data_IF_267580678515
#
_entry.id   IF_267580678515
#
_cell.length_a   1.000
_cell.length_b   1.000
_cell.length_c   1.000
_cell.angle_alpha   90.00
_cell.angle_beta   90.00
_cell.angle_gamma   90.00
#
_symmetry.space_group_name_H-M   'P 1'
#
loop_
_entity.id
_entity.type
_entity.pdbx_description
1 polymer ?
#
# COMPACT_ATOMS: atom_id res chain seq x y z
N UNK A 1 34.67 -5.60 9.54
CA UNK A 1 34.26 -4.08 9.92
C UNK A 1 34.09 -3.98 10.88
N UNK A 2 34.96 -2.82 11.95
CA UNK A 2 35.01 -2.30 12.61
C UNK A 2 33.89 -1.62 13.18
N UNK A 3 32.94 -2.14 14.86
CA UNK A 3 32.16 -1.82 15.55
C UNK A 3 32.33 -1.31 16.55
N UNK A 4 31.10 0.37 17.12
CA UNK A 4 31.50 0.36 17.81
C UNK A 4 30.35 0.62 18.48
N UNK A 5 30.56 1.14 20.00
CA UNK A 5 29.00 1.40 20.70
C UNK A 5 27.91 2.95 20.11
N UNK A 6 26.76 2.94 19.81
CA UNK A 6 26.33 4.46 19.39
C UNK A 6 26.57 5.68 20.15
N UNK A 7 26.97 6.38 19.94
CA UNK A 7 27.46 8.14 20.34
C UNK A 7 28.31 7.43 21.36
N UNK A 8 29.40 6.28 21.34
CA UNK A 8 30.23 6.11 22.15
C UNK A 8 29.89 6.27 23.90
N UNK A 9 28.12 4.62 23.62
CA UNK A 9 27.80 5.23 24.92
C UNK A 9 27.56 3.38 25.25
N UNK A 10 28.88 3.47 25.92
CA UNK A 10 28.62 1.85 26.13
C UNK A 10 27.71 1.03 27.22
N UNK A 11 26.48 1.69 27.40
CA UNK A 11 24.89 1.02 28.22
C UNK A 11 24.29 1.28 27.32
N UNK A 12 24.45 1.31 25.79
CA UNK A 12 23.14 0.48 24.88
C UNK A 12 23.86 -1.05 24.25
N UNK A 13 22.01 -1.32 24.25
CA UNK A 13 21.87 -2.74 23.96
C UNK A 13 22.64 -3.00 22.83
N UNK A 14 23.00 -2.55 21.93
CA UNK A 14 23.64 -2.80 20.53
C UNK A 14 24.62 -1.86 20.15
N UNK A 15 25.32 -2.58 19.18
CA UNK A 15 26.68 -1.98 18.59
C UNK A 15 26.35 -1.94 16.74
N UNK A 16 26.89 -0.33 16.83
CA UNK A 16 26.79 0.05 15.12
C UNK A 16 27.74 -0.39 14.51
N UNK A 17 28.10 -0.11 12.99
CA UNK A 17 29.11 -0.10 12.51
C UNK A 17 30.21 1.22 12.79
N UNK A 18 31.31 1.22 12.43
CA UNK A 18 32.03 2.38 12.24
C UNK A 18 31.99 3.52 11.18
N UNK A 19 32.10 2.91 10.38
CA UNK A 19 31.66 3.54 8.63
C UNK A 19 30.25 3.94 8.45
N UNK A 20 30.53 5.00 7.62
CA UNK A 20 29.23 5.84 6.98
C UNK A 20 28.81 4.70 6.29
N UNK A 21 27.48 4.72 6.28
CA UNK A 21 26.46 3.94 5.38
C UNK A 21 26.92 4.22 4.17
N UNK A 22 27.10 5.42 3.48
CA UNK A 22 26.98 5.32 2.12
C UNK A 22 28.77 5.24 1.54
N UNK A 23 29.12 5.43 2.49
CA UNK A 23 30.93 4.51 2.16
C UNK A 23 30.55 2.48 1.66
N UNK A 24 30.02 2.34 2.43
CA UNK A 24 29.68 0.86 2.62
C UNK A 24 28.80 0.18 1.49
N UNK A 25 27.55 0.73 1.52
CA UNK A 25 26.85 0.07 0.73
C UNK A 25 26.43 -0.90 -0.23
N UNK A 26 27.97 -0.29 -1.03
CA UNK A 26 27.90 -1.40 -2.28
C UNK A 26 28.83 -2.85 -2.44
N UNK A 27 29.20 -2.89 -0.88
CA UNK A 27 30.19 -3.85 -0.18
C UNK A 27 29.57 -4.78 0.39
N UNK A 28 28.00 -4.34 1.17
CA UNK A 28 27.57 -5.22 2.34
C UNK A 28 26.19 -4.99 2.33
N UNK A 29 25.43 -6.52 2.32
CA UNK A 29 23.76 -6.15 2.43
C UNK A 29 23.67 -5.68 3.48
N UNK A 30 22.57 -4.40 3.17
CA UNK A 30 22.04 -3.90 4.26
C UNK A 30 20.44 -4.42 4.43
N UNK A 31 20.22 -4.88 5.49
CA UNK A 31 18.70 -5.53 6.00
C UNK A 31 18.05 -4.42 6.73
N UNK A 32 17.14 -4.30 6.40
CA UNK A 32 16.20 -3.45 6.96
C UNK A 32 14.90 -4.14 7.61
N UNK A 33 14.85 -4.08 9.01
CA UNK A 33 13.90 -5.41 9.71
C UNK A 33 13.25 -4.03 10.68
N UNK A 34 12.09 -4.27 9.61
CA UNK A 34 10.82 -3.69 9.94
C UNK A 34 9.78 -4.35 10.82
N UNK A 35 9.51 -3.40 12.01
CA UNK A 35 8.04 -4.70 12.76
C UNK A 35 7.20 -4.70 12.13
N UNK A 36 5.98 -5.25 11.96
CA UNK A 36 4.66 -5.06 11.29
C UNK A 36 3.60 -6.34 12.33
N UNK A 37 2.68 -5.88 12.13
CA UNK A 37 1.45 -6.40 12.95
C UNK A 37 1.23 -7.94 12.18
N UNK A 38 0.96 -7.64 11.28
CA UNK A 38 0.48 -8.51 9.73
C UNK A 38 1.24 -9.69 9.94
N UNK A 39 2.53 -10.29 10.29
CA UNK A 39 2.73 -11.77 10.09
C UNK A 39 1.91 -12.06 11.29
N UNK A 40 1.94 -11.59 12.31
CA UNK A 40 1.59 -11.76 13.92
C UNK A 40 -0.16 -12.44 14.09
N UNK A 41 -0.61 -10.94 13.15
CA UNK A 41 -2.46 -11.77 12.74
C UNK A 41 -2.41 -12.40 12.20
N UNK A 42 -2.01 -12.54 10.76
CA UNK A 42 -1.79 -13.80 10.05
C UNK A 42 -1.75 -15.10 10.85
N UNK A 43 -0.56 -15.16 11.41
CA UNK A 43 -0.08 -15.89 12.19
C UNK A 43 -1.59 -16.75 13.65
N UNK A 44 -2.37 -15.88 14.00
CA UNK A 44 -3.02 -15.83 14.75
C UNK A 44 -4.39 -16.45 14.05
N UNK A 45 -4.63 -16.25 12.81
CA UNK A 45 -5.74 -15.98 12.02
C UNK A 45 -5.53 -17.52 11.58
N UNK A 46 -4.61 -17.80 10.87
CA UNK A 46 -3.93 -19.77 11.49
C UNK A 46 -4.58 -20.38 12.52
N UNK A 47 -3.64 -19.92 13.56
CA UNK A 47 -4.14 -20.88 14.89
C UNK A 47 -5.52 -20.76 15.16
N UNK A 48 -6.44 -20.06 14.89
CA UNK A 48 -7.93 -19.68 15.27
C UNK A 48 -9.04 -20.98 13.93
N UNK A 49 -8.03 -20.67 13.15
CA UNK A 49 -9.08 -21.30 11.87
C UNK A 49 -8.45 -22.53 11.25
N UNK A 50 -7.20 -23.20 11.78
CA UNK A 50 -6.33 -24.24 10.72
C UNK A 50 -6.51 -23.72 9.87
N UNK A 51 -6.37 -22.73 8.90
CA UNK A 51 -6.16 -22.72 7.48
C UNK A 51 -4.95 -22.02 7.50
N UNK A 52 -4.33 -22.90 6.33
CA UNK A 52 -2.87 -22.56 5.85
C UNK A 52 -3.11 -21.32 5.10
N UNK A 53 -2.48 -19.91 5.85
CA UNK A 53 -2.72 -18.72 4.95
C UNK A 53 -2.50 -18.62 3.22
N UNK A 54 -1.24 -19.51 3.01
CA UNK A 54 -0.07 -19.98 1.58
C UNK A 54 -1.54 -19.98 1.04
N UNK A 55 -2.22 -21.14 1.14
CA UNK A 55 -3.43 -21.69 0.26
C UNK A 55 -4.34 -20.91 -0.29
N UNK A 56 -4.51 -19.43 0.64
CA UNK A 56 -5.69 -18.82 0.54
C UNK A 56 -5.62 -18.21 -0.88
N UNK A 57 -6.59 -18.10 -2.21
CA UNK A 57 -6.55 -17.80 -3.57
C UNK A 57 -6.54 -16.24 -3.57
N UNK A 58 -5.78 -15.38 -4.29
CA UNK A 58 -5.52 -13.93 -4.46
C UNK A 58 -6.82 -13.67 -5.08
N UNK A 59 -7.62 -14.34 -6.23
CA UNK A 59 -8.49 -14.09 -6.83
C UNK A 59 -9.78 -14.43 -6.23
N UNK A 60 -9.92 -14.65 -5.37
CA UNK A 60 -10.84 -14.71 -4.66
C UNK A 60 -11.94 -13.98 -4.60
N UNK A 61 -13.25 -13.79 -5.43
CA UNK A 61 -14.33 -12.89 -5.88
C UNK A 61 -14.59 -12.09 -4.51
N UNK A 62 -15.33 -12.98 -3.72
CA UNK A 62 -15.72 -11.98 -2.32
C UNK A 62 -14.56 -11.46 -1.71
N UNK A 63 -13.61 -12.10 -1.61
CA UNK A 63 -12.43 -11.10 -1.06
C UNK A 63 -12.34 -10.11 -2.10
N UNK A 64 -11.97 -10.11 -3.05
CA UNK A 64 -11.65 -9.24 -4.27
C UNK A 64 -13.05 -7.90 -3.89
N UNK A 65 -14.18 -8.04 -3.75
CA UNK A 65 -15.36 -7.24 -4.04
C UNK A 65 -14.99 -6.11 -3.15
N UNK A 66 -14.94 -6.63 -1.15
CA UNK A 66 -14.74 -5.81 -0.61
C UNK A 66 -14.04 -4.38 -1.01
N UNK A 67 -13.31 -4.22 -2.11
CA UNK A 67 -12.26 -3.29 -2.64
C UNK A 67 -12.71 -2.11 -3.01
N UNK A 68 -14.09 -2.57 -3.80
CA UNK A 68 -14.81 -2.14 -4.54
C UNK A 68 -16.29 -2.09 -4.32
N UNK A 69 -16.83 -2.29 -3.06
CA UNK A 69 -18.14 -2.28 -2.02
C UNK A 69 -18.37 -3.31 -0.74
N UNK A 70 -18.98 -3.17 -0.30
CA UNK A 70 -19.10 -3.74 1.17
C UNK A 70 -20.05 -5.02 1.31
N UNK A 71 -21.07 -5.42 -0.26
CA UNK A 71 -21.91 -6.32 -0.05
C UNK A 71 -21.02 -7.60 0.78
N UNK A 72 -19.99 -8.25 0.21
CA UNK A 72 -19.42 -9.26 0.62
C UNK A 72 -19.25 -9.57 1.90
N UNK A 73 -19.64 -8.67 2.92
CA UNK A 73 -19.45 -8.47 4.16
C UNK A 73 -20.69 -8.54 4.65
N UNK A 74 -22.11 -8.46 4.04
CA UNK A 74 -23.63 -8.50 4.52
C UNK A 74 -24.03 -7.33 4.74
N UNK A 75 -22.98 -6.18 4.56
CA UNK A 75 -23.80 -5.02 4.74
C UNK A 75 -24.09 -3.92 3.57
N UNK A 76 -24.24 -2.66 3.95
CA UNK A 76 -24.80 -2.11 2.72
C UNK A 76 -23.41 -0.97 3.66
N UNK A 77 -23.49 0.20 2.61
CA UNK A 77 -22.74 1.39 2.87
C UNK A 77 -23.17 2.29 3.64
N UNK A 78 -24.53 2.43 4.05
CA UNK A 78 -24.95 3.61 5.07
C UNK A 78 -24.63 2.60 6.33
N UNK A 79 -24.59 1.33 6.58
CA UNK A 79 -24.60 0.26 7.46
C UNK A 79 -23.21 0.48 8.20
N UNK A 80 -22.11 0.80 7.24
CA UNK A 80 -20.98 0.96 7.82
C UNK A 80 -20.37 2.78 7.55
N UNK A 81 -21.12 3.32 6.78
CA UNK A 81 -20.83 4.85 6.75
C UNK A 81 -19.46 4.45 5.57
N UNK A 82 -19.26 3.77 5.15
CA UNK A 82 -17.91 3.68 3.85
C UNK A 82 -18.51 2.73 2.61
N UNK A 83 -18.00 3.41 1.14
CA UNK A 83 -18.59 2.73 0.25
C UNK A 83 -17.49 1.43 0.11
N UNK A 84 -16.76 1.41 0.61
CA UNK A 84 -15.79 -0.11 0.56
C UNK A 84 -15.46 -0.88 2.12
N UNK A 85 -15.61 -2.39 1.57
CA UNK A 85 -15.80 -3.31 3.37
C UNK A 85 -14.12 -3.24 3.70
N UNK A 86 -13.13 -2.47 3.32
CA UNK A 86 -11.95 -2.61 3.56
C UNK A 86 -11.31 -1.82 5.31
N UNK A 87 -12.14 -1.49 5.98
CA UNK A 87 -11.78 -0.92 6.83
C UNK A 87 -11.19 -2.32 8.00
N UNK A 88 -10.51 -1.76 8.38
CA UNK A 88 -8.63 -2.94 9.84
C UNK A 88 -8.53 -3.43 8.52
N UNK A 89 -8.18 -3.79 7.04
CA UNK A 89 -7.54 -4.24 6.41
C UNK A 89 -5.97 -3.61 6.14
N UNK A 90 -5.59 -3.84 6.31
CA UNK A 90 -4.17 -3.64 6.12
C UNK A 90 -3.49 -2.76 4.67
N UNK A 91 -2.99 -1.75 4.65
CA UNK A 91 -2.79 -1.00 3.55
C UNK A 91 -3.99 -0.09 2.36
N UNK A 92 -5.12 -1.03 2.82
CA UNK A 92 -6.42 -0.42 2.08
C UNK A 92 -7.30 0.09 2.93
N UNK A 93 -7.07 -0.12 4.49
CA UNK A 93 -8.03 0.76 5.23
C UNK A 93 -8.29 2.20 5.87
N UNK A 94 -6.98 2.84 5.17
CA UNK A 94 -6.83 4.58 5.80
C UNK A 94 -7.94 5.13 4.89
N UNK A 95 -8.24 6.75 5.11
CA UNK A 95 -9.26 7.33 4.41
C UNK A 95 -8.27 7.16 3.19
N UNK A 96 -7.21 7.81 3.05
CA UNK A 96 -6.80 8.20 1.46
C UNK A 96 -7.19 6.56 0.84
N UNK A 97 -6.16 5.53 1.00
CA UNK A 97 -6.79 4.64 0.25
C UNK A 97 -7.98 4.06 0.02
N UNK A 98 -9.00 4.52 1.04
CA UNK A 98 -10.21 4.09 0.51
C UNK A 98 -10.52 5.28 -0.26
N UNK A 99 -10.25 5.99 -0.79
CA UNK A 99 -10.93 6.99 -1.66
C UNK A 99 -9.94 6.72 -2.86
N UNK A 100 -9.02 6.23 -3.08
CA UNK A 100 -8.80 5.75 -4.32
C UNK A 100 -9.70 4.38 -4.61
N UNK A 101 -9.63 3.67 -4.13
CA UNK A 101 -10.61 2.48 -4.19
C UNK A 101 -11.60 2.65 -4.59
N UNK A 102 -12.45 4.05 -3.99
CA UNK A 102 -13.94 4.54 -5.13
C UNK A 102 -13.54 5.06 -5.71
N UNK A 103 -12.79 5.58 -6.42
CA UNK A 103 -11.89 6.59 -7.84
C UNK A 103 -11.98 5.35 -8.58
N UNK A 104 -11.14 4.25 -8.38
CA UNK A 104 -10.45 3.09 -9.32
C UNK A 104 -11.39 1.80 -9.38
N UNK A 105 -12.11 1.67 -8.18
CA UNK A 105 -12.95 0.27 -8.28
C UNK A 105 -11.95 -0.70 -8.90
N UNK A 106 -11.04 -1.21 -7.92
CA UNK A 106 -10.30 -2.50 -8.55
C UNK A 106 -11.18 -3.77 -8.73
N UNK A 107 -10.73 -4.50 -9.39
CA UNK A 107 -11.18 -5.79 -9.47
C UNK A 107 -10.10 -7.24 -9.36
N UNK A 108 -9.03 -6.69 -9.50
CA UNK A 108 -7.66 -7.56 -9.48
C UNK A 108 -6.76 -7.41 -8.56
N UNK A 109 -5.63 -8.34 -8.27
CA UNK A 109 -4.83 -8.37 -7.65
C UNK A 109 -3.82 -7.41 -7.92
N UNK A 110 -3.47 -7.75 -9.15
CA UNK A 110 -2.66 -6.25 -9.87
C UNK A 110 -2.86 -5.10 -9.69
N UNK A 111 -4.04 -4.53 -9.84
CA UNK A 111 -4.75 -3.32 -9.63
C UNK A 111 -4.31 -3.14 -8.43
N UNK A 112 -5.15 -3.71 -7.22
CA UNK A 112 -4.43 -3.40 -5.69
C UNK A 112 -2.81 -3.45 -5.59
N UNK A 113 -1.98 -3.89 -6.54
CA UNK A 113 -0.54 -3.79 -6.46
C UNK A 113 -0.18 -2.26 -6.37
N UNK A 114 -0.96 -2.04 -7.81
CA UNK A 114 -0.44 -0.66 -8.46
C UNK A 114 -1.03 0.31 -7.44
N UNK A 115 -2.20 -0.02 -6.95
CA UNK A 115 -2.95 1.20 -6.06
C UNK A 115 -2.13 1.14 -4.64
N UNK A 116 -1.48 0.11 -4.18
CA UNK A 116 -0.19 0.41 -3.22
C UNK A 116 0.70 0.67 -3.77
N UNK A 117 1.46 0.77 -5.04
CA UNK A 117 2.23 1.72 -5.00
C UNK A 117 1.96 2.96 -4.98
N UNK A 118 0.58 2.85 -5.91
CA UNK A 118 0.31 5.10 -6.08
C UNK A 118 0.20 5.69 -4.61
N UNK A 119 -0.23 4.67 -3.35
CA UNK A 119 -0.49 4.79 -2.25
C UNK A 119 0.75 5.31 -1.70
N UNK A 120 1.75 5.03 -1.62
CA UNK A 120 3.00 4.89 -0.77
C UNK A 120 3.89 6.27 -1.21
N UNK A 121 4.04 6.29 -2.81
CA UNK A 121 5.10 7.70 -3.47
C UNK A 121 4.56 8.77 -2.99
N UNK A 122 5.11 9.94 -3.53
CA UNK A 122 5.28 11.33 -2.95
C UNK A 122 4.99 11.95 -4.40
N UNK A 123 3.73 12.57 -5.07
CA UNK A 123 3.08 13.45 -6.03
C UNK A 123 2.96 12.04 -7.20
N UNK A 124 2.39 10.92 -6.69
CA UNK A 124 1.91 9.82 -7.81
C UNK A 124 0.55 9.84 -7.62
N UNK A 125 0.11 9.97 -6.96
CA UNK A 125 -1.42 9.84 -6.85
C UNK A 125 -2.19 11.53 -6.99
N UNK A 126 -2.07 12.17 -6.40
CA UNK A 126 -2.70 13.30 -6.18
C UNK A 126 -2.29 14.26 -6.92
N UNK A 127 -3.05 15.17 -8.44
CA UNK A 127 -2.68 16.20 -9.08
C UNK A 127 -1.81 15.58 -10.31
N UNK A 128 -1.90 13.75 -10.77
CA UNK A 128 -0.56 12.83 -11.42
C UNK A 128 -1.60 12.32 -11.83
N UNK A 129 -1.63 10.47 -11.21
CA UNK A 129 -2.12 9.73 -12.19
C UNK A 129 -3.58 9.63 -11.48
N UNK A 130 -3.81 10.33 -10.54
CA UNK A 130 -5.44 10.51 -10.52
C UNK A 130 -6.08 11.08 -11.39
N UNK A 131 -5.97 12.52 -11.92
CA UNK A 131 -6.22 13.36 -13.21
C UNK A 131 -5.59 12.40 -14.48
N UNK A 132 -5.08 11.77 -14.83
CA UNK A 132 -4.97 11.17 -15.83
C UNK A 132 -6.16 9.77 -15.90
N UNK A 133 -6.40 9.42 -14.80
CA UNK A 133 -7.30 8.10 -15.04
C UNK A 133 -8.89 9.23 -15.14
N UNK A 134 -9.05 9.95 -14.45
CA UNK A 134 -10.17 11.19 -14.40
C UNK A 134 -11.03 11.68 -15.80
N UNK A 135 -9.57 12.15 -16.36
CA UNK A 135 -9.46 12.62 -18.08
C UNK A 135 -9.73 11.79 -18.45
N UNK A 136 -9.33 10.31 -18.67
CA UNK A 136 -9.67 8.88 -19.46
C UNK A 136 -8.23 9.24 -20.54
N UNK A 137 -7.31 9.59 -19.93
CA UNK A 137 -6.18 9.71 -20.95
C UNK A 137 -5.29 8.15 -20.98
N UNK A 138 -5.55 7.90 -19.64
CA UNK A 138 -5.27 6.55 -19.19
C UNK A 138 -6.02 5.53 -18.08
N UNK A 139 -5.85 4.50 -18.19
CA UNK A 139 -6.43 3.98 -17.02
C UNK A 139 -5.42 3.46 -16.08
N UNK A 140 -5.99 3.18 -14.64
CA UNK A 140 -5.62 2.06 -13.73
C UNK A 140 -4.07 1.63 -13.83
N UNK A 141 -4.32 0.58 -15.19
CA UNK A 141 -3.47 -0.37 -15.42
C UNK A 141 -2.10 0.29 -16.38
N UNK A 142 -1.97 1.10 -16.64
CA UNK A 142 -1.55 2.45 -17.64
C UNK A 142 -0.41 3.34 -17.50
N UNK A 143 -0.94 3.81 -15.57
CA UNK A 143 -0.41 4.60 -14.96
C UNK A 143 0.78 4.35 -14.13
N UNK A 144 1.49 5.17 -13.91
CA UNK A 144 3.15 4.81 -12.82
C UNK A 144 2.71 4.81 -11.86
N UNK A 145 2.85 3.31 -11.15
CA UNK A 145 2.19 2.74 -9.76
C UNK A 145 3.60 3.10 -9.06
N UNK A 146 4.55 2.09 -9.79
CA UNK A 146 5.81 1.60 -8.91
C UNK A 146 6.92 2.81 -9.80
N UNK A 147 8.26 2.32 -9.37
CA UNK A 147 9.68 2.44 -9.96
C UNK A 147 10.00 1.32 -10.78
N UNK A 148 9.67 0.27 -10.56
CA UNK A 148 9.80 -0.61 -11.87
C UNK A 148 8.66 -0.31 -12.98
N UNK A 149 7.74 0.01 -12.51
CA UNK A 149 6.83 0.10 -14.02
C UNK A 149 7.33 1.30 -15.34
N UNK A 150 8.35 1.70 -14.37
CA UNK A 150 9.18 3.20 -15.50
C UNK A 150 9.88 2.62 -15.81
N UNK A 151 11.14 1.61 -15.55
CA UNK A 151 11.77 0.84 -16.20
C UNK A 151 11.39 -0.03 -17.40
N UNK A 152 10.16 -0.84 -16.59
CA UNK A 152 9.82 -2.02 -17.72
C UNK A 152 8.75 -1.79 -18.64
N UNK A 153 8.17 -0.33 -18.63
CA UNK A 153 7.69 0.25 -19.88
C UNK A 153 8.00 1.00 -20.71
N UNK A 154 9.46 1.63 -20.23
CA UNK A 154 10.68 2.34 -20.93
C UNK A 154 11.58 0.76 -22.14
N UNK A 155 11.78 0.41 -21.55
CA UNK A 155 12.58 -0.97 -22.05
C UNK A 155 11.61 -1.68 -23.22
N UNK A 156 10.07 -2.05 -23.10
CA UNK A 156 9.13 -2.37 -23.98
C UNK A 156 8.68 -1.02 -25.15
N UNK A 157 8.99 0.36 -24.38
CA UNK A 157 9.19 0.96 -25.21
C UNK A 157 10.30 1.01 -26.83
N UNK A 158 11.49 0.29 -26.17
CA UNK A 158 12.60 0.66 -27.18
C UNK A 158 13.32 1.34 -26.45
N UNK A 159 13.63 1.84 -25.19
CA UNK A 159 14.75 2.03 -24.78
C UNK A 159 16.12 1.54 -24.52
N UNK A 160 17.45 2.05 -24.68
CA UNK A 160 18.68 0.64 -23.95
C UNK A 160 17.45 0.78 -22.45
N UNK A 161 18.63 -0.47 -22.14
CA UNK A 161 18.01 -0.89 -20.97
C UNK A 161 18.90 -0.32 -19.75
N UNK A 162 20.08 0.21 -19.79
CA UNK A 162 20.44 0.78 -18.99
C UNK A 162 20.11 2.58 -18.81
N UNK A 163 19.82 3.20 -19.92
CA UNK A 163 18.73 4.40 -19.97
C UNK A 163 17.73 4.47 -19.40
N UNK A 164 16.93 3.11 -19.31
CA UNK A 164 15.46 2.84 -18.90
C UNK A 164 15.84 2.68 -17.35
N UNK A 165 16.94 1.83 -17.06
CA UNK A 165 17.26 2.07 -15.44
C UNK A 165 17.24 3.61 -14.95
N UNK A 166 18.35 4.27 -15.17
CA UNK A 166 18.91 5.27 -15.21
C UNK A 166 17.84 6.62 -15.21
N UNK A 167 16.71 6.57 -15.96
CA UNK A 167 15.41 7.40 -15.94
C UNK A 167 14.69 7.01 -14.64
N UNK A 168 14.57 5.54 -14.51
CA UNK A 168 13.97 5.23 -13.50
C UNK A 168 14.75 5.66 -12.09
N UNK A 169 15.71 5.14 -11.91
CA UNK A 169 16.42 5.73 -10.60
C UNK A 169 16.29 7.24 -10.24
N UNK A 170 16.65 8.53 -11.33
CA UNK A 170 16.06 9.65 -11.69
C UNK A 170 14.62 10.09 -10.43
N UNK A 171 13.54 8.94 -11.98
CA UNK A 171 12.14 9.43 -11.44
C UNK A 171 12.06 9.27 -9.75
N UNK A 172 12.32 7.87 -9.69
CA UNK A 172 11.82 7.98 -8.23
C UNK A 172 12.56 8.36 -6.78
N UNK A 173 13.75 9.25 -7.23
CA UNK A 173 14.39 9.89 -6.21
C UNK A 173 14.16 11.75 -6.31
N UNK A 174 12.89 11.70 -7.10
CA UNK A 174 12.66 12.94 -7.32
C UNK A 174 13.10 14.03 -8.35
N UNK A 175 14.69 13.31 -9.07
CA UNK A 175 15.63 14.25 -10.17
C UNK A 175 14.68 14.75 -10.93
N UNK A 176 13.51 14.60 -11.56
CA UNK A 176 13.25 14.54 -12.75
C UNK A 176 13.82 14.07 -13.80
N UNK A 177 13.49 14.30 -14.88
CA UNK A 177 13.96 13.90 -16.39
C UNK A 177 15.55 14.92 -16.49
N UNK A 178 16.32 14.55 -17.46
CA UNK A 178 17.20 15.15 -18.12
C UNK A 178 16.83 15.09 -19.50
N UNK A 179 17.56 16.50 -19.91
CA UNK A 179 17.24 16.12 -21.98
C UNK A 179 17.35 15.18 -22.31
N UNK A 180 18.57 14.37 -22.25
CA UNK A 180 18.70 13.06 -23.07
C UNK A 180 18.28 11.89 -22.85
N UNK A 181 17.37 12.12 -21.13
CA UNK A 181 16.38 11.26 -20.98
C UNK A 181 15.16 11.40 -21.99
N UNK A 182 14.88 12.74 -21.80
CA UNK A 182 13.60 13.30 -22.52
C UNK A 182 13.28 12.88 -24.00
N UNK A 183 15.07 13.39 -24.03
CA UNK A 183 15.04 12.70 -25.80
C UNK A 183 14.82 11.21 -26.30
N UNK A 184 15.78 10.68 -25.61
CA UNK A 184 15.26 9.06 -26.18
C UNK A 184 14.16 8.67 -25.47
N UNK A 185 13.62 9.12 -24.77
CA UNK A 185 12.32 9.20 -24.77
C UNK A 185 10.77 9.25 -25.69
N UNK A 186 11.22 10.78 -25.95
CA UNK A 186 10.54 10.93 -27.53
C UNK A 186 10.86 10.00 -29.26
N UNK A 187 12.45 9.33 -29.03
CA UNK A 187 12.64 9.02 -29.93
C UNK A 187 11.88 7.59 -30.11
N UNK A 188 11.69 6.96 -29.17
CA UNK A 188 10.46 5.67 -28.71
C UNK A 188 9.48 5.87 -28.17
N UNK A 189 8.82 7.38 -28.69
CA UNK A 189 7.26 7.34 -29.06
C UNK A 189 6.62 7.46 -27.37
N UNK A 190 7.21 7.60 -26.56
CA UNK A 190 6.89 7.45 -25.28
C UNK A 190 6.00 8.98 -25.45
N UNK A 191 4.82 8.76 -24.89
CA UNK A 191 3.74 10.17 -24.70
C UNK A 191 3.82 10.91 -24.19
N UNK A 192 3.75 12.41 -24.26
CA UNK A 192 4.06 13.40 -23.20
C UNK A 192 3.67 13.45 -21.32
N UNK A 193 2.04 12.92 -21.89
CA UNK A 193 1.61 12.90 -20.42
C UNK A 193 2.25 12.03 -19.47
N UNK A 194 3.15 10.85 -20.25
CA UNK A 194 4.13 10.14 -19.49
C UNK A 194 4.96 10.85 -18.85
N UNK A 195 6.09 11.27 -19.99
CA UNK A 195 7.21 12.22 -19.32
C UNK A 195 7.00 13.23 -18.48
N UNK A 196 5.24 14.01 -18.41
CA UNK A 196 5.06 15.04 -17.21
C UNK A 196 4.48 14.25 -16.09
N UNK A 197 3.98 13.09 -16.43
CA UNK A 197 3.47 12.34 -15.09
C UNK A 197 5.49 11.60 -14.14
N UNK A 198 6.61 11.85 -15.42
CA UNK A 198 7.13 11.02 -14.40
C UNK A 198 8.05 12.62 -14.05
N UNK A 199 8.22 13.71 -14.17
CA UNK A 199 7.93 15.36 -13.71
C UNK A 199 8.02 15.24 -13.03
N UNK A 200 6.66 15.05 -12.33
CA UNK A 200 6.04 15.57 -10.97
C UNK A 200 6.17 14.18 -9.88
N UNK A 201 6.61 13.26 -9.77
CA UNK A 201 6.87 12.57 -9.07
C UNK A 201 8.10 13.02 -7.99
N UNK A 202 8.54 12.10 -7.13
CA UNK A 202 9.01 13.01 -6.07
C UNK A 202 9.57 11.91 -5.62
N UNK A 203 8.98 11.07 -5.31
CA UNK A 203 9.75 9.82 -4.31
C UNK A 203 8.64 8.78 -4.99
N UNK A 204 9.00 7.32 -4.80
CA UNK A 204 8.16 5.90 -5.78
C UNK A 204 8.97 5.15 -5.08
N UNK A 205 8.11 4.26 -4.48
CA UNK A 205 8.22 2.44 -3.65
C UNK A 205 8.59 1.51 -5.01
N UNK A 206 9.51 0.54 -4.62
CA UNK A 206 9.24 -0.97 -5.71
C UNK A 206 8.18 -1.62 -5.47
N UNK A 207 8.12 -2.59 -6.54
CA UNK A 207 6.92 -2.99 -6.98
C UNK A 207 6.82 -4.50 -5.63
N UNK A 208 9.01 -4.99 -5.61
CA UNK A 208 8.18 -5.55 -4.85
C UNK A 208 7.76 -5.88 -3.40
N UNK A 209 7.94 -4.72 -3.51
CA UNK A 209 7.25 -4.11 -1.64
C UNK A 209 5.79 -4.03 -2.04
N UNK A 210 5.12 -3.47 -2.53
CA UNK A 210 3.74 -3.31 -3.09
C UNK A 210 2.95 -4.69 -3.05
N UNK A 211 3.65 -5.64 -3.59
CA UNK A 211 2.99 -6.81 -3.21
C UNK A 211 2.98 -7.92 -2.77
N UNK A 212 4.18 -7.54 -1.75
CA UNK A 212 4.12 -8.25 -0.72
C UNK A 212 3.39 -7.80 0.50
N UNK A 213 2.94 -6.72 0.35
CA UNK A 213 2.18 -5.88 1.62
C UNK A 213 0.76 -6.31 1.31
N UNK A 214 0.52 -6.29 -0.18
CA UNK A 214 -0.88 -6.45 -0.95
C UNK A 214 -1.48 -8.14 -0.75
N UNK A 215 -0.42 -8.53 -0.76
CA UNK A 215 -0.84 -10.14 -0.42
C UNK A 215 -0.83 -10.50 1.17
N UNK A 216 -0.53 -9.91 2.01
CA UNK A 216 -0.56 -10.07 3.70
C UNK A 216 -2.35 -9.64 3.75
N UNK A 217 -2.52 -8.47 2.85
CA UNK A 217 -3.64 -7.10 2.79
C UNK A 217 -4.73 -8.51 2.42
N UNK A 218 -4.86 -9.21 1.32
CA UNK A 218 -5.96 -10.29 0.59
C UNK A 218 -5.83 -11.44 1.26
N UNK A 219 -4.80 -11.77 2.07
CA UNK A 219 -4.48 -12.90 2.93
C UNK A 219 -5.26 -12.46 3.94
N UNK A 220 -5.29 -11.55 4.72
CA UNK A 220 -6.23 -10.81 5.67
C UNK A 220 -8.05 -10.66 5.10
N UNK A 221 -7.87 -10.08 4.43
CA UNK A 221 -9.23 -9.58 3.85
C UNK A 221 -9.89 -10.78 3.76
N UNK A 222 -9.51 -11.82 3.38
CA UNK A 222 -10.02 -13.30 2.71
C UNK A 222 -11.06 -13.93 4.32
N UNK A 223 -10.26 -13.87 5.21
CA UNK A 223 -10.39 -13.92 6.83
C UNK A 223 -11.42 -13.18 7.35
N UNK A 224 -11.62 -12.05 6.85
CA UNK A 224 -12.83 -11.05 7.74
C UNK A 224 -13.83 -11.62 6.39
N UNK A 225 -14.33 -11.78 5.22
CA UNK A 225 -14.96 -12.12 4.63
C UNK A 225 -15.23 -13.61 4.46
N UNK A 226 -14.92 -15.08 4.46
CA UNK A 226 -15.32 -16.07 5.14
C UNK A 226 -15.21 -16.15 6.28
N UNK A 227 -14.51 -15.73 7.39
CA UNK A 227 -14.24 -16.09 9.04
C UNK A 227 -14.23 -14.49 9.50
N UNK A 228 -15.69 -13.75 9.51
CA UNK A 228 -15.21 -12.74 10.50
C UNK A 228 -15.78 -12.80 11.79
N UNK A 229 -15.55 -13.90 12.47
CA UNK A 229 -15.62 -13.98 14.21
C UNK A 229 -13.57 -14.11 14.52
N UNK A 230 -12.94 -15.00 13.28
CA UNK A 230 -11.89 -15.49 13.83
C UNK A 230 -11.04 -13.77 13.56
N UNK A 231 -11.38 -13.40 12.32
CA UNK A 231 -10.64 -11.79 11.92
C UNK A 231 -10.82 -11.06 12.81
N UNK A 232 -12.24 -10.76 13.32
CA UNK A 232 -11.99 -9.73 14.37
C UNK A 232 -11.89 -9.85 15.97
N UNK A 233 -11.90 -11.34 16.47
CA UNK A 233 -11.16 -11.69 17.33
C UNK A 233 -9.59 -11.50 17.43
N UNK A 234 -8.91 -11.53 16.25
CA UNK A 234 -7.49 -11.19 15.86
C UNK A 234 -7.14 -9.98 16.12
N UNK A 235 -7.88 -9.34 15.20
CA UNK A 235 -7.81 -7.66 14.92
C UNK A 235 -8.05 -6.89 16.92
N UNK A 236 -9.10 -7.15 17.28
CA UNK A 236 -9.20 -6.34 18.69
C UNK A 236 -7.77 -7.37 19.64
N UNK A 237 -7.21 -8.13 19.21
CA UNK A 237 -6.38 -8.18 19.79
C UNK A 237 -4.96 -7.96 19.64
N UNK A 238 -4.66 -7.86 18.47
CA UNK A 238 -3.43 -7.19 17.98
C UNK A 238 -3.15 -5.71 17.33
N UNK A 239 -4.27 -5.17 17.12
CA UNK A 239 -4.20 -4.69 16.05
C UNK A 239 -4.82 -2.85 16.97
N UNK A 240 -6.22 -3.54 17.72
CA UNK A 240 -7.01 -2.27 18.16
C UNK A 240 -6.16 -1.72 19.29
N UNK A 241 -5.59 -0.16 19.25
CA UNK A 241 -4.58 0.22 20.52
C UNK A 241 -6.21 0.64 21.32
N UNK A 242 -7.27 0.81 21.54
CA UNK A 242 -8.82 0.86 22.46
C UNK A 242 -9.51 -0.28 22.13
N UNK A 243 -10.05 -0.68 23.25
CA UNK A 243 -11.12 -1.75 22.96
C UNK A 243 -12.20 -1.83 24.48
N UNK A 244 -13.11 -0.33 23.92
CA UNK A 244 -14.28 -0.07 24.78
C UNK A 244 -15.14 -1.62 24.88
N UNK A 245 -14.82 -2.36 26.44
CA UNK A 245 -15.85 -3.67 26.06
C UNK A 245 -17.01 -3.79 26.55
N UNK A 246 -17.40 -2.14 27.37
CA UNK A 246 -19.09 -2.33 27.64
C UNK A 246 -19.93 -1.37 26.72
N UNK A 247 -19.00 -0.73 25.31
CA UNK A 247 -20.08 -0.33 23.98
C UNK A 247 -19.50 -2.21 23.23
N UNK A 248 -18.58 -2.54 23.32
CA UNK A 248 -18.88 -3.52 22.32
C UNK A 248 -19.44 -4.72 22.51
N UNK A 249 -19.98 -4.90 24.09
CA UNK A 249 -21.00 -5.63 24.15
C UNK A 249 -22.13 -5.31 23.71
N UNK A 250 -22.77 -4.20 23.79
CA UNK A 250 -23.64 -3.94 23.25
C UNK A 250 -24.67 -4.51 22.19
N UNK A 251 -25.71 -4.51 21.96
CA UNK A 251 -27.11 -4.38 20.96
C UNK A 251 -26.55 -3.79 19.90
N UNK A 252 -26.27 -3.95 18.67
CA UNK A 252 -26.04 -3.63 17.45
C UNK A 252 -26.38 -2.10 17.28
N UNK A 253 -27.76 -1.85 17.87
CA UNK A 253 -28.15 -0.19 17.36
C UNK A 253 -27.27 0.35 18.71
N UNK A 254 -26.95 -0.09 19.72
CA UNK A 254 -26.18 1.21 20.39
C UNK A 254 -25.04 1.22 20.42
N UNK A 255 -24.68 -0.27 19.50
CA UNK A 255 -22.93 0.34 18.87
C UNK A 255 -22.95 1.36 17.89
N UNK A 256 -24.03 0.90 16.89
CA UNK A 256 -23.99 1.98 15.94
C UNK A 256 -24.38 3.40 16.45
N UNK A 257 -24.85 3.64 17.56
CA UNK A 257 -25.61 5.17 17.66
C UNK A 257 -24.44 5.55 18.48
N UNK A 258 -23.93 4.99 19.06
CA UNK A 258 -22.33 4.95 19.32
C UNK A 258 -21.15 5.82 18.46
N UNK A 259 -21.17 4.93 17.51
CA UNK A 259 -20.33 4.77 16.14
C UNK A 259 -20.55 6.28 15.85
N UNK A 260 -21.28 6.61 15.15
CA UNK A 260 -22.21 7.71 14.80
C UNK A 260 -21.77 8.86 15.72
N UNK A 261 -22.32 8.60 16.86
CA UNK A 261 -22.24 9.83 17.48
C UNK A 261 -20.26 10.16 17.81
N UNK A 262 -19.77 9.19 17.82
CA UNK A 262 -18.25 9.53 17.86
C UNK A 262 -18.15 10.21 16.40
N UNK A 263 -18.39 9.78 15.37
CA UNK A 263 -18.19 10.05 14.16
C UNK A 263 -18.57 11.93 13.83
N UNK A 264 -19.62 11.80 14.35
CA UNK A 264 -20.28 13.49 14.53
C UNK A 264 -19.22 14.50 15.32
N UNK A 265 -19.04 13.78 16.45
CA UNK A 265 -17.61 14.66 17.38
C UNK A 265 -16.63 15.13 16.38
N UNK A 266 -15.96 14.35 15.82
CA UNK A 266 -14.28 14.13 15.31
C UNK A 266 -14.85 15.39 14.46
N UNK A 267 -15.94 15.18 12.87
CA UNK A 267 -15.96 16.09 11.85
C UNK A 267 -16.47 17.56 12.10
N UNK A 268 -16.93 17.61 13.70
CA UNK A 268 -17.23 19.26 14.13
C UNK A 268 -15.88 19.68 14.24
N UNK A 269 -14.67 18.69 14.44
CA UNK A 269 -13.56 20.05 14.99
C UNK A 269 -12.74 19.79 13.84
N UNK A 270 -12.69 18.81 12.48
CA UNK A 270 -11.91 19.65 11.30
C UNK A 270 -12.87 20.63 10.90
#
# INVERSE_FOLDING_TARGET
TPIQFPADDQSAAWMTTHFDFHSIHDNVLKLDILGHDDPTMIRMLQDLSGIDPKTIPVDDKDTMQIFSGPESLGVTEDEILCKTGTFGVPEFGTGFVRQMLEDTKPTTYSELVQISGLSHGTDVWLGNAQELIRQGICDLSSVIGCRDDIMVYLMYAGLEPSMAFKTMEFVRKGRGLTDEMVEAMKENDVPDWYLDSCRKIKYMFPKAHAAAYVLMAVRIAYFKVHHPLYYYAAYFTIRASDFDLITMIKDKTSIRNTVKDMYSRYICLL
#
